data_IF_773193331534
#
_entry.id   IF_773193331534
#
_cell.length_a   1.000
_cell.length_b   1.000
_cell.length_c   1.000
_cell.angle_alpha   90.00
_cell.angle_beta   90.00
_cell.angle_gamma   90.00
#
_symmetry.space_group_name_H-M   'P 1'
#
loop_
_entity.id
_entity.type
_entity.pdbx_description
1 polymer ?
#
# COMPACT_ATOMS: atom_id res chain seq x y z
N UNK A 1 -14.03 18.08 17.71
CA UNK A 1 -12.47 17.70 17.32
C UNK A 1 -12.67 16.48 16.21
N UNK A 2 -11.96 17.00 14.79
CA UNK A 2 -11.88 15.95 13.80
C UNK A 2 -10.93 15.10 14.11
N UNK A 3 -11.67 13.83 13.90
CA UNK A 3 -10.67 12.31 14.08
C UNK A 3 -10.37 12.26 12.89
N UNK A 4 -8.90 12.51 12.67
CA UNK A 4 -7.92 12.29 11.68
C UNK A 4 -7.42 10.71 11.45
N UNK A 5 -7.45 10.40 10.22
CA UNK A 5 -6.47 9.04 9.90
C UNK A 5 -6.12 9.36 8.41
N UNK A 6 -4.73 8.70 8.37
CA UNK A 6 -3.45 8.90 7.43
C UNK A 6 -3.64 7.62 6.34
N UNK A 7 -3.85 7.39 5.05
CA UNK A 7 -3.88 6.47 4.72
C UNK A 7 -2.32 6.56 3.83
N UNK A 8 -1.26 5.20 3.51
CA UNK A 8 -0.49 5.25 2.71
C UNK A 8 -0.52 4.31 1.43
N UNK A 9 0.03 4.60 0.07
CA UNK A 9 0.23 4.21 -0.74
C UNK A 9 0.85 3.03 -0.89
N UNK A 10 0.83 2.17 -1.79
CA UNK A 10 1.59 1.16 -2.20
C UNK A 10 2.02 1.35 -3.46
N UNK A 11 2.45 0.00 -3.89
CA UNK A 11 2.69 0.32 -5.17
C UNK A 11 1.93 0.27 -6.52
N UNK A 12 2.17 1.22 -7.71
CA UNK A 12 1.68 1.98 -8.46
C UNK A 12 1.16 3.35 -8.57
N UNK A 13 1.50 3.85 -7.39
CA UNK A 13 1.68 5.38 -6.84
C UNK A 13 2.81 6.57 -7.43
N UNK A 14 3.62 5.46 -7.98
CA UNK A 14 5.12 5.83 -7.72
C UNK A 14 5.28 6.53 -9.06
N UNK A 15 5.61 8.12 -9.40
CA UNK A 15 6.38 8.31 -10.56
C UNK A 15 7.39 9.22 -10.61
N UNK A 16 7.81 9.18 -11.63
CA UNK A 16 9.13 10.48 -11.50
C UNK A 16 8.40 11.83 -11.18
N UNK A 17 9.08 12.57 -10.61
CA UNK A 17 8.80 14.06 -10.38
C UNK A 17 7.41 14.10 -9.03
N UNK A 18 7.28 13.04 -8.87
CA UNK A 18 6.19 12.92 -7.72
C UNK A 18 6.22 13.31 -6.08
N UNK A 19 7.58 13.85 -5.91
CA UNK A 19 7.97 14.91 -5.07
C UNK A 19 8.00 16.23 -5.61
N UNK A 20 7.99 16.58 -6.26
CA UNK A 20 7.79 17.98 -7.32
C UNK A 20 6.70 19.01 -6.92
N UNK A 21 5.78 18.52 -6.07
CA UNK A 21 4.99 19.63 -4.93
C UNK A 21 5.80 19.83 -3.94
N UNK A 22 6.36 19.70 -3.29
CA UNK A 22 7.40 19.67 -2.26
C UNK A 22 8.46 20.71 -2.37
N UNK A 23 8.64 21.39 -3.83
CA UNK A 23 9.15 22.23 -4.13
C UNK A 23 10.88 21.82 -3.51
N UNK A 24 11.68 22.85 -3.00
CA UNK A 24 12.77 22.58 -2.44
C UNK A 24 12.76 22.73 -0.58
N UNK A 25 11.44 21.69 -0.33
CA UNK A 25 11.71 21.39 0.92
C UNK A 25 12.58 20.13 1.68
N UNK A 26 13.42 21.25 2.51
CA UNK A 26 14.53 20.16 3.18
C UNK A 26 14.47 18.64 3.54
N UNK A 27 13.35 18.97 4.73
CA UNK A 27 12.50 17.82 5.34
C UNK A 27 12.84 16.30 4.47
N UNK A 28 12.11 16.87 3.09
CA UNK A 28 11.81 15.66 2.31
C UNK A 28 12.97 15.27 1.48
N UNK A 29 14.09 16.14 0.97
CA UNK A 29 15.61 16.21 1.02
C UNK A 29 16.45 15.25 1.88
N UNK A 30 16.51 15.44 3.22
CA UNK A 30 16.94 14.71 4.32
C UNK A 30 16.40 13.25 4.14
N UNK A 31 14.89 13.42 4.45
CA UNK A 31 14.63 11.94 3.86
C UNK A 31 15.00 11.21 3.20
N UNK A 32 14.85 11.47 1.64
CA UNK A 32 15.26 11.01 0.77
C UNK A 32 17.30 10.66 1.17
N UNK A 33 17.39 11.05 1.46
CA UNK A 33 19.15 11.42 1.90
C UNK A 33 19.88 10.40 2.87
N UNK A 34 18.99 10.18 3.80
CA UNK A 34 19.13 9.30 4.72
C UNK A 34 18.28 7.96 4.45
N UNK A 35 17.67 7.77 3.07
CA UNK A 35 17.99 6.43 2.87
C UNK A 35 18.44 5.43 2.06
N UNK A 36 18.94 6.62 1.32
CA UNK A 36 19.94 6.65 0.06
C UNK A 36 21.30 6.03 1.06
N UNK A 37 21.79 6.66 1.90
CA UNK A 37 22.92 6.62 2.67
C UNK A 37 22.72 4.87 3.62
N UNK A 38 21.45 4.53 3.68
CA UNK A 38 21.18 2.95 4.25
C UNK A 38 20.97 2.27 3.36
N UNK A 39 20.95 2.52 1.96
CA UNK A 39 20.25 1.66 0.86
C UNK A 39 21.34 1.56 -0.37
N UNK A 40 22.37 2.12 -0.43
CA UNK A 40 23.52 2.65 -1.28
C UNK A 40 23.08 3.37 -2.72
N UNK A 41 21.60 3.52 -2.50
CA UNK A 41 21.12 3.90 -4.06
C UNK A 41 20.37 5.11 -3.43
N UNK A 42 21.02 6.44 -4.98
CA UNK A 42 20.30 7.43 -4.84
C UNK A 42 18.87 7.38 -5.60
N UNK A 43 18.07 7.34 -4.32
CA UNK A 43 16.41 7.28 -4.61
C UNK A 43 16.12 9.01 -4.53
N UNK A 44 16.81 10.04 -4.22
CA UNK A 44 16.02 11.04 -4.82
C UNK A 44 16.45 11.52 -6.33
N UNK A 45 17.54 10.95 -6.98
CA UNK A 45 18.12 10.73 -8.51
C UNK A 45 16.90 9.94 -9.01
N UNK A 46 16.44 8.87 -8.36
CA UNK A 46 15.67 7.95 -9.64
C UNK A 46 13.99 8.83 -9.33
N UNK A 47 13.79 9.50 -8.16
CA UNK A 47 12.60 10.06 -7.72
C UNK A 47 12.17 11.14 -8.74
N UNK A 48 13.46 11.92 -9.11
CA UNK A 48 13.07 12.89 -9.91
C UNK A 48 13.74 12.79 -11.37
N UNK A 49 14.90 11.95 -12.05
CA UNK A 49 15.30 12.25 -13.12
C UNK A 49 14.73 10.60 -14.07
N UNK A 50 14.32 11.23 -15.30
CA UNK A 50 13.49 10.02 -15.81
C UNK A 50 14.20 8.24 -15.76
N UNK A 51 13.87 7.68 -15.62
CA UNK A 51 14.37 6.58 -15.28
C UNK A 51 13.25 5.04 -15.42
N UNK A 52 13.30 4.10 -15.74
CA UNK A 52 13.04 2.41 -15.69
C UNK A 52 12.85 1.87 -14.21
N UNK A 53 13.79 2.36 -13.72
CA UNK A 53 13.80 1.62 -12.59
C UNK A 53 13.17 1.50 -10.81
N UNK A 54 12.46 2.86 -11.28
CA UNK A 54 11.66 3.23 -10.10
C UNK A 54 10.62 2.10 -10.32
N UNK A 55 9.90 2.03 -11.71
CA UNK A 55 9.25 0.60 -11.72
C UNK A 55 9.68 -0.88 -10.97
N UNK A 56 11.08 -1.49 -11.63
CA UNK A 56 11.40 -2.42 -10.35
C UNK A 56 10.98 -2.57 -8.94
N UNK A 57 10.37 -3.88 -8.43
CA UNK A 57 9.52 -4.26 -7.52
C UNK A 57 10.86 -3.21 -6.31
N UNK A 58 12.01 -3.86 -6.02
CA UNK A 58 12.90 -4.24 -5.43
C UNK A 58 13.43 -2.33 -5.25
N UNK A 59 13.01 -1.67 -6.00
CA UNK A 59 13.53 -0.29 -5.95
C UNK A 59 11.71 0.33 -5.66
N UNK A 60 10.82 -0.13 -6.29
CA UNK A 60 9.12 0.55 -5.84
C UNK A 60 9.10 0.44 -4.55
N UNK A 61 9.31 -0.51 -3.55
CA UNK A 61 8.92 -1.02 -2.10
C UNK A 61 9.75 0.13 -1.66
N UNK A 62 10.99 0.56 -1.17
CA UNK A 62 11.26 1.31 -0.90
C UNK A 62 11.37 2.74 -1.37
N UNK A 63 11.50 2.94 -2.50
CA UNK A 63 11.20 4.62 -2.83
C UNK A 63 9.50 4.99 -2.27
N UNK A 64 8.37 4.17 -1.97
CA UNK A 64 7.21 4.66 -1.49
C UNK A 64 6.93 4.23 -0.05
N UNK A 65 7.59 3.56 0.35
CA UNK A 65 7.99 4.08 1.58
C UNK A 65 8.98 5.08 2.27
N UNK A 66 10.11 5.74 1.20
CA UNK A 66 10.62 7.04 1.81
C UNK A 66 9.77 8.37 1.26
N UNK A 67 9.38 8.14 0.06
CA UNK A 67 8.32 9.26 0.41
C UNK A 67 7.11 9.32 1.02
N UNK A 68 6.57 8.46 1.92
CA UNK A 68 5.28 8.37 2.73
C UNK A 68 5.96 8.88 3.97
N UNK A 69 6.99 8.21 4.36
CA UNK A 69 7.83 8.87 5.83
C UNK A 69 7.80 9.96 5.14
N UNK A 70 8.55 10.90 4.39
CA UNK A 70 8.89 11.92 3.55
C UNK A 70 7.80 12.98 4.17
N UNK A 71 6.68 12.67 3.47
CA UNK A 71 5.35 13.47 3.35
C UNK A 71 4.93 13.59 4.62
N UNK A 72 5.35 12.49 5.41
CA UNK A 72 4.77 12.90 7.54
C UNK A 72 5.53 13.56 7.94
N UNK A 73 7.01 13.42 7.28
CA UNK A 73 7.70 14.42 8.45
C UNK A 73 7.55 15.78 7.78
N UNK A 74 6.70 15.99 6.63
CA UNK A 74 6.73 17.59 5.69
C UNK A 74 5.33 17.68 6.53
N UNK A 75 4.73 17.15 6.94
CA UNK A 75 3.63 17.41 7.80
C UNK A 75 3.54 17.87 9.33
N UNK A 76 4.63 17.03 10.13
CA UNK A 76 5.22 18.04 10.94
C UNK A 76 5.94 18.80 11.70
N UNK A 77 6.39 19.34 10.28
CA UNK A 77 6.80 20.83 10.09
C UNK A 77 5.55 21.78 9.85
N UNK A 78 4.35 21.16 9.18
CA UNK A 78 3.54 22.05 8.58
C UNK A 78 2.21 21.81 10.14
N UNK A 79 1.82 20.76 10.61
CA UNK A 79 1.00 20.47 11.40
C UNK A 79 1.75 19.99 12.69
N UNK A 80 1.23 20.78 13.94
CA UNK A 80 0.52 19.76 15.40
C UNK A 80 0.10 18.36 15.26
N UNK A 81 -1.08 18.22 14.39
CA UNK A 81 -2.24 17.30 14.58
C UNK A 81 -1.54 15.97 14.22
N UNK A 82 -2.08 15.27 15.28
CA UNK A 82 -1.91 13.48 14.88
C UNK A 82 -2.86 13.12 14.39
N UNK A 83 -2.89 11.74 13.37
CA UNK A 83 -3.87 11.51 13.19
C UNK A 83 -4.22 10.07 14.58
N UNK A 84 -5.46 9.55 14.43
CA UNK A 84 -6.09 8.56 15.62
C UNK A 84 -5.90 7.40 14.94
N UNK A 85 -5.77 6.93 13.72
CA UNK A 85 -5.64 5.80 13.32
C UNK A 85 -5.07 5.56 12.13
N UNK A 86 -4.20 4.58 11.27
CA UNK A 86 -3.22 4.49 10.40
C UNK A 86 -3.82 3.48 9.84
N UNK A 87 -3.96 3.59 8.36
CA UNK A 87 -3.49 2.43 7.55
C UNK A 87 -2.64 2.34 6.59
N UNK A 88 -2.68 1.46 6.40
CA UNK A 88 -1.38 1.27 4.59
C UNK A 88 -1.59 0.71 3.59
N UNK A 89 -1.92 0.72 2.36
CA UNK A 89 -2.00 -0.53 1.05
C UNK A 89 -0.95 -1.29 0.84
N UNK A 90 -0.81 -2.20 1.06
CA UNK A 90 0.48 -3.60 0.49
C UNK A 90 1.60 -2.97 1.37
N UNK A 91 2.46 -2.50 0.53
CA UNK A 91 3.37 -1.68 1.01
C UNK A 91 3.45 -0.81 2.18
N UNK A 92 2.41 -0.15 1.82
CA UNK A 92 1.94 1.40 2.86
C UNK A 92 1.77 1.04 4.18
N UNK A 93 1.47 -0.12 4.41
CA UNK A 93 0.95 -0.98 5.86
C UNK A 93 2.79 -0.57 6.39
N UNK A 94 4.07 -0.99 5.73
CA UNK A 94 4.85 -0.66 6.23
C UNK A 94 5.02 0.94 6.71
N UNK A 95 5.18 1.85 6.08
CA UNK A 95 4.66 3.28 5.63
C UNK A 95 4.05 3.53 7.48
N UNK A 96 2.72 3.17 6.88
CA UNK A 96 1.85 2.68 8.84
C UNK A 96 2.86 2.61 9.74
N UNK A 97 3.78 1.36 9.76
CA UNK A 97 4.10 1.20 11.20
C UNK A 97 5.39 1.87 11.35
N UNK A 98 5.70 2.65 10.39
CA UNK A 98 6.87 3.49 10.94
C UNK A 98 6.56 4.83 11.14
N UNK A 99 5.32 5.50 10.75
CA UNK A 99 4.81 6.88 11.39
C UNK A 99 4.43 6.42 12.64
N UNK A 100 3.62 5.05 12.99
CA UNK A 100 3.40 4.84 14.02
C UNK A 100 4.30 4.68 15.17
N UNK A 101 5.53 4.71 14.60
CA UNK A 101 6.35 4.41 15.63
C UNK A 101 6.54 2.91 16.17
N UNK A 102 6.02 2.23 15.64
CA UNK A 102 6.24 0.39 15.35
C UNK A 102 7.36 -0.12 15.06
N UNK A 103 7.55 0.52 14.04
CA UNK A 103 8.78 0.30 13.59
C UNK A 103 9.99 1.40 13.13
N UNK A 104 11.22 1.35 13.09
CA UNK A 104 12.29 2.55 12.87
C UNK A 104 12.37 2.53 11.58
N UNK A 105 12.51 3.88 10.90
CA UNK A 105 12.88 4.08 9.28
C UNK A 105 13.84 3.33 8.95
N UNK A 106 15.50 3.13 9.60
CA UNK A 106 16.44 2.51 8.97
C UNK A 106 15.89 0.75 9.12
N UNK A 107 15.37 0.25 9.95
CA UNK A 107 15.17 -1.18 9.99
C UNK A 107 14.08 -1.54 8.67
N UNK A 108 13.37 -0.41 8.55
CA UNK A 108 12.18 -0.28 7.50
C UNK A 108 12.83 -0.71 6.41
N UNK A 109 14.23 0.49 5.69
CA UNK A 109 14.18 0.30 4.10
C UNK A 109 15.07 -1.18 3.90
N UNK A 110 15.72 -1.68 4.62
CA UNK A 110 16.36 -2.95 4.26
C UNK A 110 15.14 -3.94 4.23
N UNK A 111 14.20 -4.05 4.95
CA UNK A 111 12.83 -4.97 5.65
C UNK A 111 12.33 -4.77 4.22
N UNK A 112 11.76 -3.82 3.77
CA UNK A 112 10.53 -3.55 2.37
C UNK A 112 11.64 -3.94 1.35
N UNK A 113 12.92 -3.77 0.94
CA UNK A 113 13.64 -3.88 -0.28
C UNK A 113 13.96 -5.77 0.02
N UNK A 114 13.78 -6.47 0.96
CA UNK A 114 14.04 -7.68 1.09
C UNK A 114 12.50 -8.43 0.78
N UNK A 115 11.44 -7.69 1.48
CA UNK A 115 10.33 -8.33 0.86
C UNK A 115 10.00 -8.29 -0.49
N UNK A 116 10.41 -7.46 -1.30
CA UNK A 116 10.32 -7.29 -2.35
C UNK A 116 11.08 -8.19 -3.50
N UNK A 117 12.38 -8.57 -3.06
CA UNK A 117 13.35 -9.42 -3.44
C UNK A 117 12.32 -11.00 -2.81
N UNK A 118 12.19 -10.91 -2.03
CA UNK A 118 11.48 -12.50 -1.99
C UNK A 118 10.01 -12.73 -2.42
N UNK A 119 9.56 -11.19 -2.69
CA UNK A 119 7.72 -11.60 -3.74
C UNK A 119 8.20 -12.03 -4.80
N UNK A 120 9.40 -10.96 -5.69
CA UNK A 120 9.84 -11.27 -6.83
C UNK A 120 10.22 -12.62 -7.40
N UNK A 121 10.93 -13.62 -6.28
CA UNK A 121 11.61 -14.54 -6.59
C UNK A 121 10.63 -16.24 -5.99
N UNK A 122 9.40 -15.51 -5.77
CA UNK A 122 8.94 -16.53 -5.07
C UNK A 122 7.75 -17.71 -6.35
N UNK A 123 8.23 -16.59 -7.41
CA UNK A 123 7.86 -17.76 -9.19
C UNK A 123 8.68 -17.21 -9.65
N UNK A 124 8.64 -18.17 -10.61
CA UNK A 124 9.49 -17.94 -12.01
C UNK A 124 9.05 -16.84 -12.60
N UNK A 125 9.94 -15.89 -13.68
CA UNK A 125 9.24 -15.25 -14.19
C UNK A 125 8.36 -15.53 -15.45
N UNK A 126 7.46 -14.96 -15.38
CA UNK A 126 6.01 -14.78 -16.70
C UNK A 126 5.27 -15.81 -15.98
N UNK A 127 5.63 -16.72 -14.98
CA UNK A 127 4.38 -17.64 -14.29
C UNK A 127 3.48 -17.06 -13.24
N UNK A 128 3.18 -15.82 -12.64
CA UNK A 128 2.66 -15.38 -12.51
C UNK A 128 1.78 -14.17 -12.99
N UNK A 129 0.67 -13.79 -12.45
CA UNK A 129 -0.01 -12.22 -13.40
C UNK A 129 -0.94 -11.94 -12.25
N UNK A 130 -1.26 -10.35 -12.53
CA UNK A 130 -2.10 -10.17 -12.01
C UNK A 130 -3.02 -8.98 -13.06
N UNK A 131 -4.41 -8.94 -12.65
CA UNK A 131 -5.44 -8.22 -13.63
C UNK A 131 -6.70 -7.02 -12.70
N UNK A 132 -6.93 -6.21 -13.22
CA UNK A 132 -8.24 -5.48 -12.49
C UNK A 132 -9.47 -6.25 -13.08
N UNK A 133 -10.04 -6.16 -12.39
CA UNK A 133 -11.76 -6.76 -13.12
C UNK A 133 -12.41 -5.14 -12.41
N UNK A 134 -13.17 -5.07 -13.47
CA UNK A 134 -14.19 -3.42 -13.32
C UNK A 134 -15.23 -3.84 -13.27
N UNK A 135 -16.46 -3.39 -12.37
CA UNK A 135 -17.76 -3.74 -12.57
C UNK A 135 -18.70 -4.80 -12.24
N UNK A 136 -18.04 -5.86 -11.50
CA UNK A 136 -18.30 -7.22 -10.97
C UNK A 136 -18.45 -6.88 -9.55
N UNK A 137 -19.52 -7.55 -8.33
CA UNK A 137 -19.39 -7.28 -7.11
C UNK A 137 -18.22 -8.82 -6.74
N UNK A 138 -18.25 -8.24 -5.77
CA UNK A 138 -16.86 -8.88 -4.75
C UNK A 138 -17.03 -10.82 -4.81
N UNK A 139 -18.54 -11.04 -4.29
CA UNK A 139 -18.73 -12.75 -4.81
C UNK A 139 -18.41 -13.28 -6.37
N UNK A 140 -19.05 -12.20 -7.21
CA UNK A 140 -19.19 -12.52 -8.88
C UNK A 140 -17.31 -12.75 -8.88
N UNK A 141 -16.86 -11.97 -8.33
CA UNK A 141 -15.26 -11.87 -8.80
C UNK A 141 -15.02 -13.49 -7.74
N UNK A 142 -14.99 -13.65 -6.99
CA UNK A 142 -14.45 -15.02 -5.94
C UNK A 142 -15.19 -15.97 -6.99
N UNK A 143 -16.25 -15.52 -7.52
CA UNK A 143 -16.94 -16.91 -7.82
C UNK A 143 -15.80 -17.28 -9.46
N UNK A 144 -15.96 -16.41 -9.90
CA UNK A 144 -14.69 -16.08 -11.09
C UNK A 144 -13.28 -16.90 -11.24
N UNK A 145 -12.75 -16.37 -9.87
CA UNK A 145 -11.50 -16.62 -9.67
C UNK A 145 -11.52 -18.62 -9.27
N UNK A 146 -12.90 -19.02 -8.41
CA UNK A 146 -12.82 -20.40 -8.26
C UNK A 146 -12.90 -21.11 -9.53
N UNK A 147 -13.86 -20.56 -10.51
CA UNK A 147 -14.30 -21.72 -11.90
C UNK A 147 -13.30 -21.38 -12.56
N UNK A 148 -12.16 -20.16 -12.60
CA UNK A 148 -11.26 -20.33 -13.98
C UNK A 148 -9.77 -20.94 -13.23
N UNK A 149 -9.55 -21.32 -11.73
CA UNK A 149 -8.22 -21.89 -11.10
C UNK A 149 -8.24 -22.24 -12.00
N UNK A 150 -9.27 -23.64 -12.14
CA UNK A 150 -8.58 -24.93 -12.08
C UNK A 150 -7.46 -26.23 -11.20
N UNK A 151 -6.57 -26.38 -11.40
CA UNK A 151 -5.55 -26.75 -10.63
C UNK A 151 -4.37 -26.00 -10.87
N UNK A 152 -4.71 -24.60 -11.00
CA UNK A 152 -3.86 -23.83 -11.03
C UNK A 152 -4.27 -22.66 -9.47
N UNK A 153 -3.43 -21.55 -8.72
CA UNK A 153 -3.69 -20.75 -8.53
C UNK A 153 -4.87 -19.47 -9.26
N UNK A 154 -6.02 -19.33 -8.49
CA UNK A 154 -6.30 -17.78 -9.10
C UNK A 154 -7.11 -17.21 -7.88
N UNK A 155 -6.61 -15.96 -7.63
CA UNK A 155 -7.81 -15.51 -6.02
C UNK A 155 -8.22 -14.23 -6.38
N UNK A 156 -9.06 -13.65 -5.48
CA UNK A 156 -9.33 -12.10 -5.50
C UNK A 156 -8.38 -11.60 -4.36
N UNK A 157 -7.63 -10.83 -4.95
CA UNK A 157 -6.55 -10.24 -3.69
C UNK A 157 -6.46 -8.78 -3.44
N UNK A 158 -7.11 -8.22 -4.12
CA UNK A 158 -7.27 -6.77 -3.67
C UNK A 158 -9.21 -5.95 -4.15
N UNK A 159 -9.07 -5.73 -2.78
CA UNK A 159 -10.73 -5.43 -2.52
C UNK A 159 -10.52 -3.55 -2.44
N UNK A 160 -10.87 -2.96 -3.61
CA UNK A 160 -9.55 -2.01 -4.01
C UNK A 160 -10.97 -0.82 -3.51
N UNK A 161 -12.30 -1.00 -3.82
CA UNK A 161 -13.61 0.18 -3.53
C UNK A 161 -14.29 -1.35 -4.72
N UNK A 162 -15.95 -0.66 -4.11
CA UNK A 162 -17.04 -1.42 -4.90
C UNK A 162 -17.16 -1.55 -6.24
N UNK A 163 -16.85 -2.69 -6.58
CA UNK A 163 -16.65 -3.03 -8.28
C UNK A 163 -15.30 -2.63 -9.04
N UNK A 164 -14.32 -2.39 -7.70
CA UNK A 164 -13.18 -2.59 -8.59
C UNK A 164 -12.10 -3.63 -7.64
N UNK A 165 -11.88 -4.88 -8.11
CA UNK A 165 -11.16 -5.94 -7.65
C UNK A 165 -9.71 -6.24 -8.56
N UNK A 166 -8.84 -6.88 -7.80
CA UNK A 166 -7.72 -7.21 -8.69
C UNK A 166 -7.56 -8.81 -8.06
N UNK A 167 -7.30 -9.31 -9.51
CA UNK A 167 -6.70 -10.90 -9.31
C UNK A 167 -5.70 -11.78 -9.56
N UNK A 168 -4.91 -12.59 -8.65
CA UNK A 168 -3.35 -12.94 -8.76
C UNK A 168 -3.70 -13.96 -9.26
N UNK A 169 -2.31 -14.79 -9.86
CA UNK A 169 -2.51 -16.35 -9.85
C UNK A 169 -1.47 -16.72 -10.78
N UNK A 170 -1.42 -17.47 -11.08
CA UNK A 170 -0.91 -18.46 -12.24
C UNK A 170 -1.78 -17.69 -13.57
N UNK A 171 -0.07 -17.05 -14.63
CA UNK A 171 -0.82 -16.31 -15.67
C UNK A 171 -1.71 -16.90 -16.77
N UNK A 172 -1.97 -18.19 -16.78
CA UNK A 172 -2.91 -18.66 -17.34
C UNK A 172 -4.34 -18.76 -16.71
N UNK A 173 -4.11 -19.10 -15.58
CA UNK A 173 -5.83 -18.73 -14.49
C UNK A 173 -6.44 -17.36 -14.68
N UNK A 174 -5.09 -16.45 -14.58
CA UNK A 174 -5.51 -14.85 -15.30
C UNK A 174 -6.23 -14.92 -15.96
N UNK A 175 -5.60 -14.82 -16.99
CA UNK A 175 -6.17 -15.22 -18.40
C UNK A 175 -7.25 -15.57 -18.44
N UNK A 176 -7.61 -16.80 -18.17
CA UNK A 176 -9.00 -17.44 -18.04
C UNK A 176 -10.12 -16.82 -17.15
N UNK A 177 -9.79 -15.96 -15.93
CA UNK A 177 -10.41 -15.43 -15.17
C UNK A 177 -10.79 -13.87 -15.88
N UNK A 178 -10.21 -13.39 -16.05
CA UNK A 178 -10.28 -12.44 -17.06
C UNK A 178 -11.57 -12.53 -18.44
N UNK A 179 -10.95 -13.51 -18.86
CA UNK A 179 -12.41 -13.87 -20.25
C UNK A 179 -13.70 -14.51 -19.53
N UNK A 180 -13.60 -14.92 -18.22
CA UNK A 180 -14.85 -15.17 -17.53
C UNK A 180 -15.60 -14.01 -17.08
N UNK A 181 -14.72 -13.43 -16.31
CA UNK A 181 -15.20 -11.86 -16.07
C UNK A 181 -16.24 -11.02 -16.71
N UNK A 182 -14.86 -11.11 -17.95
CA UNK A 182 -16.19 -10.45 -19.22
C UNK A 182 -17.72 -11.31 -19.73
N UNK A 183 -17.59 -11.91 -19.23
CA UNK A 183 -18.53 -13.09 -19.71
C UNK A 183 -19.46 -12.87 -18.69
N UNK A 184 -19.38 -12.61 -17.42
CA UNK A 184 -20.01 -12.45 -16.45
C UNK A 184 -21.09 -10.95 -16.17
N UNK A 185 -19.89 -10.15 -17.17
CA UNK A 185 -20.81 -8.73 -17.41
C UNK A 185 -19.39 -7.77 -16.84
N UNK A 186 -18.48 -8.17 -17.15
CA UNK A 186 -17.38 -6.86 -16.00
C UNK A 186 -17.54 -5.78 -17.22
N UNK A 187 -17.34 -4.14 -16.67
CA UNK A 187 -16.93 -3.56 -18.00
C UNK A 187 -15.62 -3.52 -18.27
N UNK A 188 -14.72 -4.23 -17.44
CA UNK A 188 -13.19 -4.24 -17.94
C UNK A 188 -12.64 -5.75 -17.31
N UNK A 189 -11.80 -5.99 -18.27
CA UNK A 189 -10.54 -6.76 -17.27
C UNK A 189 -9.64 -6.29 -18.15
N UNK A 190 -8.29 -5.60 -16.89
CA UNK A 190 -7.37 -5.54 -17.35
C UNK A 190 -6.22 -5.82 -16.93
N UNK A 191 -5.15 -6.57 -17.71
CA UNK A 191 -3.65 -6.86 -16.85
C UNK A 191 -3.10 -5.96 -16.62
N UNK A 192 -2.32 -5.89 -15.35
CA UNK A 192 -1.47 -5.18 -14.88
C UNK A 192 -0.05 -5.14 -15.35
N UNK A 193 0.50 -4.34 -15.19
CA UNK A 193 2.11 -4.47 -15.86
C UNK A 193 2.77 -4.68 -14.56
N UNK A 194 2.89 -5.98 -13.79
CA UNK A 194 3.39 -6.59 -12.73
C UNK A 194 3.64 -7.76 -13.01
N UNK A 195 4.49 -8.58 -12.74
CA UNK A 195 4.65 -10.12 -12.92
C UNK A 195 4.97 -10.53 -11.65
N UNK A 196 4.50 -10.35 -10.29
CA UNK A 196 4.68 -10.97 -9.57
C UNK A 196 3.22 -11.07 -8.83
N UNK A 197 2.63 -12.22 -8.46
CA UNK A 197 0.93 -12.43 -8.31
C UNK A 197 0.93 -12.15 -6.38
N UNK A 198 0.98 -11.01 -6.29
CA UNK A 198 1.10 -10.64 -4.92
C UNK A 198 -0.45 -10.88 -4.35
N UNK A 199 -0.46 -11.20 -3.15
CA UNK A 199 -1.49 -11.48 -2.26
C UNK A 199 -2.22 -12.93 -2.18
N UNK A 200 -1.92 -13.93 -2.80
CA UNK A 200 -2.14 -15.25 -3.62
C UNK A 200 -1.17 -16.51 -2.68
N UNK A 201 -2.03 -17.32 -3.01
CA UNK A 201 -1.19 -18.73 -1.93
C UNK A 201 0.21 -18.31 -2.88
N UNK A 202 0.57 -18.24 -4.59
CA UNK A 202 2.13 -18.37 -4.56
C UNK A 202 3.29 -17.31 -4.06
N UNK A 203 2.56 -16.40 -2.83
CA UNK A 203 3.30 -15.70 -2.48
C UNK A 203 3.48 -16.67 -0.82
N UNK A 204 3.75 -17.75 -0.43
CA UNK A 204 3.57 -18.89 0.87
C UNK A 204 5.11 -18.77 0.54
N UNK A 205 6.03 -19.00 0.21
CA UNK A 205 7.30 -19.50 -0.29
C UNK A 205 7.94 -17.74 0.55
N UNK A 206 7.35 -17.22 -0.17
CA UNK A 206 8.14 -15.66 -0.03
C UNK A 206 7.95 -15.23 1.56
N UNK A 207 6.07 -15.45 2.16
CA UNK A 207 6.18 -15.16 3.51
C UNK A 207 6.80 -16.11 4.24
N UNK A 208 7.13 -17.12 4.44
CA UNK A 208 8.36 -18.17 5.07
C UNK A 208 10.04 -17.34 5.24
N UNK A 209 10.32 -17.28 4.09
CA UNK A 209 11.34 -16.55 3.86
C UNK A 209 10.89 -14.83 4.83
N UNK A 210 10.19 -13.90 4.80
CA UNK A 210 9.58 -12.85 5.45
C UNK A 210 9.95 -13.12 6.97
N UNK A 211 9.62 -14.55 7.21
CA UNK A 211 8.77 -14.57 8.45
C UNK A 211 10.55 -14.81 9.48
N UNK A 212 11.16 -15.61 8.84
CA UNK A 212 12.60 -15.86 9.23
C UNK A 212 13.46 -14.43 9.34
N UNK A 213 13.15 -13.56 8.43
CA UNK A 213 13.65 -12.27 8.62
C UNK A 213 13.55 -11.21 9.52
N UNK A 214 12.20 -11.29 10.03
CA UNK A 214 11.47 -10.83 10.92
C UNK A 214 11.67 -11.08 12.37
N UNK A 215 12.53 -12.09 12.16
CA UNK A 215 12.93 -12.45 13.68
C UNK A 215 13.75 -11.17 14.05
N UNK A 216 14.83 -11.01 13.55
CA UNK A 216 15.69 -10.23 13.67
C UNK A 216 15.52 -8.98 13.94
N UNK A 217 14.07 -8.42 13.01
CA UNK A 217 13.28 -6.93 13.08
C UNK A 217 12.89 -6.50 14.02
N UNK A 218 13.65 -5.42 15.04
CA UNK A 218 12.58 -4.87 15.96
C UNK A 218 11.38 -4.36 16.12
N UNK A 219 10.02 -4.46 16.16
CA UNK A 219 8.76 -4.01 15.97
C UNK A 219 8.56 -3.88 17.43
N UNK A 220 7.66 -2.89 18.09
CA UNK A 220 7.60 -2.11 19.23
C UNK A 220 5.89 -1.68 18.76
N UNK A 221 5.19 -1.44 20.15
CA UNK A 221 3.90 -1.27 20.00
C UNK A 221 3.68 -0.17 19.65
N UNK A 222 2.95 0.43 18.49
CA UNK A 222 2.80 1.32 17.58
C UNK A 222 2.04 2.69 18.56
N UNK A 223 2.60 3.68 18.45
CA UNK A 223 1.74 4.73 19.70
C UNK A 223 0.62 5.32 18.86
N UNK A 224 0.66 5.09 17.40
CA UNK A 224 -1.05 4.78 16.91
C UNK A 224 -1.31 3.82 16.07
N UNK A 225 -2.55 3.43 16.63
CA UNK A 225 -3.23 1.96 16.18
C UNK A 225 -2.77 2.41 14.40
N UNK A 226 -2.55 0.91 14.13
CA UNK A 226 -2.47 0.67 12.59
C UNK A 226 -3.39 -0.36 12.20
N UNK A 227 -3.73 -0.04 11.43
CA UNK A 227 -4.97 -1.32 10.79
C UNK A 227 -4.26 -2.13 9.63
N UNK A 228 -4.35 -3.72 10.17
CA UNK A 228 -3.48 -4.61 8.80
C UNK A 228 -4.33 -4.88 8.21
N UNK A 229 -3.63 -4.89 6.62
CA UNK A 229 -4.63 -5.42 5.50
C UNK A 229 -5.57 -6.66 5.68
N UNK A 230 -4.27 -7.57 6.48
CA UNK A 230 -5.31 -8.76 6.00
C UNK A 230 -6.41 -9.37 7.29
N UNK A 231 -6.30 -8.83 8.32
CA UNK A 231 -7.59 -9.09 9.18
C UNK A 231 -8.49 -7.58 9.51
N UNK A 232 -7.94 -6.45 9.19
CA UNK A 232 -9.43 -5.45 9.27
C UNK A 232 -8.97 -5.25 10.74
N UNK A 233 -7.32 -5.21 11.37
CA UNK A 233 -7.76 -4.85 13.04
C UNK A 233 -5.84 -4.36 13.56
N UNK A 234 -6.17 -3.75 14.69
CA UNK A 234 -5.05 -3.31 15.13
C UNK A 234 -4.55 -3.63 16.27
N UNK A 235 -2.81 -3.84 16.11
CA UNK A 235 -2.31 -4.92 17.31
C UNK A 235 -1.18 -4.19 18.26
N UNK A 236 -0.89 -4.45 19.42
CA UNK A 236 -0.20 -3.84 20.06
C UNK A 236 0.85 -4.66 20.52
N UNK A 237 0.89 -5.73 20.07
CA UNK A 237 2.15 -6.76 20.70
C UNK A 237 2.84 -7.07 19.32
N UNK A 238 4.10 -7.10 19.32
CA UNK A 238 4.71 -7.51 18.23
C UNK A 238 4.89 -8.42 17.63
N UNK A 239 5.01 -9.49 18.16
CA UNK A 239 4.72 -11.38 17.67
C UNK A 239 3.44 -11.00 16.95
N UNK A 240 2.51 -10.25 17.15
CA UNK A 240 0.97 -10.68 16.50
C UNK A 240 0.79 -9.36 15.20
N UNK A 241 1.81 -8.60 15.02
CA UNK A 241 1.86 -7.62 13.78
C UNK A 241 3.19 -8.14 13.14
N UNK A 242 3.84 -8.77 13.41
CA UNK A 242 4.69 -9.83 12.81
C UNK A 242 4.42 -10.51 12.09
N UNK A 243 3.10 -11.64 12.56
CA UNK A 243 2.68 -12.73 11.93
C UNK A 243 1.50 -12.13 10.81
N UNK A 244 0.90 -10.82 11.49
CA UNK A 244 0.36 -10.23 10.28
C UNK A 244 1.01 -9.72 8.51
N UNK A 245 2.03 -9.07 9.13
CA UNK A 245 2.96 -8.48 8.15
C UNK A 245 3.33 -10.10 7.28
N UNK A 246 3.79 -11.20 7.61
CA UNK A 246 3.50 -12.34 7.33
C UNK A 246 2.50 -13.19 5.95
N UNK A 247 1.36 -12.81 6.63
CA UNK A 247 0.17 -13.38 6.13
C UNK A 247 -0.39 -12.48 5.33
N UNK A 248 -0.43 -10.87 5.57
CA UNK A 248 -0.19 -10.20 4.13
C UNK A 248 0.36 -10.52 3.00
N UNK A 249 1.51 -11.01 2.65
CA UNK A 249 1.80 -11.17 1.33
C UNK A 249 0.96 -12.32 0.46
N UNK A 250 0.19 -13.42 1.15
CA UNK A 250 -0.68 -14.03 0.38
C UNK A 250 -1.90 -14.25 1.08
N UNK A 251 -2.49 -13.22 1.71
CA UNK A 251 -3.67 -12.69 1.99
C UNK A 251 -4.23 -11.42 1.47
N UNK A 252 -5.97 -11.43 1.07
CA UNK A 252 -5.98 -10.22 0.50
C UNK A 252 -5.75 -8.43 1.09
N UNK A 253 -5.77 -7.71 0.38
CA UNK A 253 -5.67 -6.46 0.64
C UNK A 253 -7.26 -6.15 0.89
N UNK A 254 -7.58 -5.78 1.98
CA UNK A 254 -9.26 -5.55 2.14
C UNK A 254 -9.39 -4.42 2.28
N UNK A 255 -9.81 -3.49 1.34
CA UNK A 255 -9.39 -2.09 1.12
C UNK A 255 -10.62 -1.28 1.84
N UNK A 256 -11.41 -1.91 1.25
CA UNK A 256 -12.88 -1.39 1.49
C UNK A 256 -13.56 -1.81 3.00
N UNK A 257 -12.88 -3.04 3.65
CA UNK A 257 -13.56 -3.07 4.95
C UNK A 257 -12.31 -1.87 5.63
N UNK A 258 -11.28 -1.66 5.33
CA UNK A 258 -10.41 -1.20 6.24
C UNK A 258 -10.92 0.77 6.30
N UNK A 259 -11.06 0.93 5.04
CA UNK A 259 -11.51 2.32 5.03
C UNK A 259 -13.13 2.40 5.74
N UNK A 260 -14.00 1.18 5.60
CA UNK A 260 -14.99 1.31 6.60
C UNK A 260 -15.06 1.17 7.98
N UNK A 261 -14.00 0.08 8.23
CA UNK A 261 -13.68 0.42 9.77
C UNK A 261 -13.18 1.65 10.29
N UNK A 262 -12.30 2.23 9.80
CA UNK A 262 -11.68 3.32 9.93
C UNK A 262 -13.01 4.48 10.27
N UNK A 263 -13.96 4.28 9.25
CA UNK A 263 -14.99 5.24 9.13
C UNK A 263 -15.62 5.34 10.47
N UNK A 264 -16.13 4.13 10.50
CA UNK A 264 -17.28 3.19 11.81
C UNK A 264 -16.59 4.17 13.22
N UNK A 265 -15.54 4.31 13.34
CA UNK A 265 -14.56 4.77 14.66
C UNK A 265 -14.89 6.00 14.90
N UNK A 266 -15.44 7.08 13.95
CA UNK A 266 -15.59 8.39 13.73
C UNK A 266 -14.86 9.40 13.45
N UNK A 267 -14.05 8.74 12.39
CA UNK A 267 -12.99 9.46 11.60
C UNK A 267 -13.89 10.49 10.95
N UNK A 268 -13.54 11.97 11.11
CA UNK A 268 -14.33 12.77 10.04
C UNK A 268 -13.46 13.18 9.07
N UNK A 269 -12.15 12.80 9.15
CA UNK A 269 -11.46 13.58 8.15
C UNK A 269 -9.89 12.53 7.69
N UNK A 270 -9.72 12.14 6.15
CA UNK A 270 -8.83 11.42 6.13
C UNK A 270 -8.02 12.18 4.84
N UNK A 271 -6.66 11.64 5.21
CA UNK A 271 -5.48 11.75 4.01
C UNK A 271 -4.83 11.09 3.64
N UNK A 272 -4.51 10.91 1.96
CA UNK A 272 -3.11 9.76 1.61
C UNK A 272 -2.13 10.64 1.58
N UNK A 273 -1.04 9.97 2.85
CA UNK A 273 0.01 10.28 2.59
C UNK A 273 1.04 9.85 2.27
N UNK A 274 1.75 10.56 0.92
CA UNK A 274 2.28 9.93 0.22
C UNK A 274 2.26 10.17 -1.39
N UNK A 275 2.76 9.59 -2.13
CA UNK A 275 2.72 9.81 -3.90
C UNK A 275 1.58 9.55 -4.42
N UNK A 276 1.09 10.22 -5.08
CA UNK A 276 -0.29 10.32 -5.92
C UNK A 276 -1.64 10.36 -5.39
N UNK A 277 -2.41 10.11 -6.09
CA UNK A 277 -3.59 10.19 -5.35
C UNK A 277 -5.05 8.86 -5.53
N UNK A 278 -4.20 8.09 -5.57
CA UNK A 278 -5.47 6.44 -5.14
C UNK A 278 -5.64 6.16 -4.23
N UNK A 279 -5.73 6.19 -3.35
CA UNK A 279 -5.74 5.93 -2.17
C UNK A 279 -7.34 7.26 -1.68
N UNK A 280 -6.95 8.44 -1.76
CA UNK A 280 -7.99 9.29 -1.71
C UNK A 280 -9.63 9.20 -3.02
N UNK A 281 -9.10 8.95 -3.83
CA UNK A 281 -10.31 8.68 -5.12
C UNK A 281 -10.89 7.33 -4.69
N UNK A 282 -9.80 5.84 -3.87
CA UNK A 282 -10.88 4.96 -3.39
C UNK A 282 -11.77 5.21 -2.59
N UNK A 283 -11.05 5.73 -1.27
CA UNK A 283 -12.03 6.70 -0.03
C UNK A 283 -13.15 7.19 -0.78
N UNK A 284 -13.19 8.24 -1.54
CA UNK A 284 -14.51 8.52 -2.20
C UNK A 284 -15.16 7.69 -2.86
N UNK A 285 -14.97 6.50 -3.20
CA UNK A 285 -16.11 5.37 -4.01
C UNK A 285 -16.35 4.41 -2.84
N UNK A 286 -15.68 4.05 -1.39
CA UNK A 286 -15.76 3.42 -0.34
C UNK A 286 -16.73 4.29 0.41
N UNK A 287 -16.58 5.27 1.04
CA UNK A 287 -17.13 6.10 2.29
C UNK A 287 -17.58 7.67 1.05
N UNK A 288 -18.72 7.88 0.51
CA UNK A 288 -18.71 9.54 0.13
C UNK A 288 -18.32 10.69 0.72
N UNK A 289 -19.12 10.48 2.24
CA UNK A 289 -18.97 11.44 3.59
C UNK A 289 -17.62 11.52 4.44
N UNK A 290 -16.75 10.95 3.75
CA UNK A 290 -15.04 10.85 4.56
C UNK A 290 -14.41 11.46 3.66
N UNK A 291 -14.32 12.93 3.68
CA UNK A 291 -13.27 13.72 2.80
C UNK A 291 -11.63 13.06 2.96
N UNK A 292 -10.72 12.80 1.63
CA UNK A 292 -9.55 12.41 1.87
C UNK A 292 -8.57 13.35 0.97
N UNK A 293 -7.75 14.13 1.51
CA UNK A 293 -7.04 15.24 0.73
C UNK A 293 -5.78 13.85 0.63
N UNK A 294 -5.24 14.61 -0.86
CA UNK A 294 -4.01 13.93 -1.05
C UNK A 294 -2.62 14.93 -0.94
N UNK A 295 -1.90 14.60 -0.33
CA UNK A 295 -0.85 15.41 0.59
C UNK A 295 0.49 15.27 -0.76
N UNK A 296 -0.35 15.48 -1.73
CA UNK A 296 0.99 15.89 -2.87
C UNK A 296 2.27 16.73 -2.79
N UNK A 297 1.58 18.11 -1.97
CA UNK A 297 2.20 19.36 -2.25
C UNK A 297 2.19 20.24 -0.95
N UNK A 298 3.25 21.35 -0.87
CA UNK A 298 2.86 21.97 0.30
C UNK A 298 1.57 22.32 0.23
N UNK A 299 0.74 22.93 -0.82
CA UNK A 299 -0.23 23.33 -0.74
C UNK A 299 -1.40 22.89 -0.19
N UNK A 300 -1.07 21.23 -0.48
CA UNK A 300 -2.15 20.50 -0.20
C UNK A 300 -1.99 19.97 1.58
N UNK A 301 -1.00 20.15 2.34
CA UNK A 301 -0.38 20.33 3.68
C UNK A 301 -1.05 21.38 4.25
N UNK A 302 -0.66 22.51 3.77
CA UNK A 302 -1.56 23.69 4.13
C UNK A 302 -3.44 23.71 4.06
N UNK A 303 -3.73 23.14 3.07
CA UNK A 303 -5.11 22.72 2.92
C UNK A 303 -5.83 21.82 3.96
N UNK A 304 -5.03 20.96 4.53
CA UNK A 304 -5.23 19.81 5.21
C UNK A 304 -5.26 20.50 6.47
N UNK A 305 -4.18 21.41 7.25
CA UNK A 305 -4.30 22.09 8.13
C UNK A 305 -5.32 23.02 8.35
N UNK A 306 -5.23 23.75 7.21
CA UNK A 306 -6.78 25.12 7.52
C UNK A 306 -8.28 24.13 7.45
N UNK A 307 -8.73 22.67 6.71
CA UNK A 307 -9.50 21.94 7.36
C UNK A 307 -9.66 21.63 8.90
N UNK A 308 -8.75 21.48 9.01
CA UNK A 308 -8.49 21.19 11.06
C UNK A 308 -8.81 21.52 11.47
N UNK A 309 -8.36 23.39 11.27
CA UNK A 309 -8.08 24.32 12.22
C UNK A 309 -9.61 24.81 12.01
N UNK A 310 -10.54 24.86 11.23
CA UNK A 310 -12.12 25.53 11.11
C UNK A 310 -13.30 24.64 11.72
N UNK A 311 -12.98 23.37 11.71
CA UNK A 311 -13.66 22.26 12.65
C UNK A 311 -13.41 22.12 14.03
#
# INVERSE_FOLDING_TARGET
MNKLTFFFPGQGSQSVGMMAGFGGSKVIRDTFAEASDILGVDFWKMATETNESINETTNTQPIMLIAGVATWRAWQVVASDVPSILAGHSLGEYTALVVSGGLSFADSLPLVRYRAKVMQNAVPAGVGAMAAILGLDDDTVRAVCAESALNDVLEAVNFNSPGQIVIAGNKAAVERGMELAKIKGAKRALPLPVSVPSHCALMKPAALKLAEYLKDVTITTPQIPVIHNADVASYDNADKIKDALVRQLYSPVRWVETVQAVYTQGITQAAECGPGKVLAGLTKRIVAELPCVAMTSNEALLELQGVLQTN
#
